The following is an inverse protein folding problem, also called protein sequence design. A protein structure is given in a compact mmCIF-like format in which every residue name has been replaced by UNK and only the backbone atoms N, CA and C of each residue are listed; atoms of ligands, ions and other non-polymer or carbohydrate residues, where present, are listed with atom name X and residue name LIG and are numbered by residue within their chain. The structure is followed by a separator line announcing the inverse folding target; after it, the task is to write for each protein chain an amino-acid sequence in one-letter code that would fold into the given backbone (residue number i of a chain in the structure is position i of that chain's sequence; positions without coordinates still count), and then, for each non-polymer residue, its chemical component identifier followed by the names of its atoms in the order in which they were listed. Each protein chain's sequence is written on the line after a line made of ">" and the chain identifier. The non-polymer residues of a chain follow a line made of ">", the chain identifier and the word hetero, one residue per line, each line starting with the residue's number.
data_IF_517419600950
#
_entry.id   IF_517419600950
#
_cell.length_a   1.000
_cell.length_b   1.000
_cell.length_c   1.000
_cell.angle_alpha   90.00
_cell.angle_beta   90.00
_cell.angle_gamma   90.00
#
_symmetry.space_group_name_H-M   'P 1'
#
loop_
_entity.id
_entity.type
_entity.pdbx_description
1 polymer ?
#
# COMPACT_ATOMS: atom_id res chain seq x y z
N UNK A 1 16.38 -15.14 27.48
CA UNK A 1 17.03 -15.89 26.96
C UNK A 1 17.51 -15.03 25.69
N UNK A 2 18.85 -14.63 25.52
CA UNK A 2 19.16 -14.18 24.45
C UNK A 2 19.95 -15.34 23.27
N UNK A 3 19.33 -15.50 22.26
CA UNK A 3 19.58 -16.37 20.97
C UNK A 3 20.17 -15.37 19.66
N UNK A 4 20.69 -14.18 20.14
CA UNK A 4 21.26 -14.31 19.12
C UNK A 4 20.61 -12.17 19.31
N UNK A 5 20.24 -11.99 19.92
CA UNK A 5 19.99 -10.28 20.21
C UNK A 5 19.04 -9.17 19.37
N UNK A 6 18.12 -9.63 19.34
CA UNK A 6 17.15 -8.72 19.27
C UNK A 6 15.94 -8.70 20.41
N UNK A 7 15.68 -7.84 20.90
CA UNK A 7 14.10 -6.78 21.47
C UNK A 7 13.13 -8.00 21.94
N UNK A 8 13.30 -7.85 23.00
CA UNK A 8 12.17 -8.72 23.69
C UNK A 8 10.93 -7.59 23.30
N UNK A 9 10.52 -8.46 22.71
CA UNK A 9 8.66 -8.75 23.00
C UNK A 9 8.28 -9.69 23.31
N UNK A 10 8.30 -9.75 24.45
CA UNK A 10 7.78 -11.38 25.37
C UNK A 10 6.67 -12.36 24.70
N UNK A 11 7.37 -13.06 24.41
CA UNK A 11 6.36 -14.54 23.84
C UNK A 11 5.42 -14.40 24.84
N UNK A 12 4.36 -14.46 24.90
CA UNK A 12 2.96 -14.95 25.59
C UNK A 12 2.31 -13.65 26.52
N UNK A 13 3.29 -12.23 26.46
CA UNK A 13 2.20 -11.37 26.52
C UNK A 13 1.17 -11.05 25.23
N UNK A 14 0.34 -11.30 24.94
CA UNK A 14 -0.93 -10.29 24.78
C UNK A 14 -0.24 -8.92 24.05
N UNK A 15 0.57 -8.52 23.26
CA UNK A 15 0.87 -7.31 22.67
C UNK A 15 0.31 -7.51 21.17
N UNK A 16 -1.12 -7.09 20.96
CA UNK A 16 -1.57 -7.35 19.64
C UNK A 16 -1.31 -6.82 18.37
N UNK A 17 0.07 -6.05 19.25
CA UNK A 17 0.38 -4.55 17.68
C UNK A 17 1.59 -5.29 17.52
N UNK A 18 2.18 -6.14 17.81
CA UNK A 18 3.65 -6.58 16.94
C UNK A 18 3.81 -8.32 17.20
N UNK A 19 3.37 -8.58 15.71
CA UNK A 19 3.59 -10.08 15.30
C UNK A 19 4.76 -10.39 14.26
N UNK A 20 5.72 -10.83 14.96
CA UNK A 20 6.96 -11.52 14.04
C UNK A 20 6.38 -13.23 14.04
N UNK A 21 6.16 -13.47 12.85
CA UNK A 21 6.16 -14.67 12.44
C UNK A 21 7.35 -15.92 11.97
N UNK A 22 7.95 -16.71 12.79
CA UNK A 22 8.44 -17.81 12.08
C UNK A 22 7.31 -18.78 11.19
N UNK A 23 7.55 -19.12 10.28
CA UNK A 23 7.30 -19.65 9.24
C UNK A 23 7.04 -21.30 9.71
N UNK A 24 7.85 -21.85 10.10
CA UNK A 24 8.78 -23.21 10.84
C UNK A 24 7.93 -24.05 11.51
N UNK A 25 6.90 -23.30 12.29
CA UNK A 25 6.75 -23.66 13.63
C UNK A 25 5.09 -23.96 13.43
N UNK A 26 4.46 -24.63 13.19
CA UNK A 26 3.05 -25.43 12.94
C UNK A 26 2.23 -25.03 14.34
N UNK A 27 1.34 -24.31 14.81
CA UNK A 27 0.79 -24.28 15.92
C UNK A 27 0.79 -23.28 16.54
N UNK A 28 1.90 -22.54 16.36
CA UNK A 28 1.87 -21.54 17.45
C UNK A 28 1.50 -20.32 17.09
N UNK A 29 0.14 -19.77 16.84
CA UNK A 29 -0.22 -18.36 16.06
C UNK A 29 0.07 -17.20 16.93
N UNK A 30 0.88 -16.88 17.72
CA UNK A 30 1.30 -15.94 18.88
C UNK A 30 2.96 -15.77 18.97
N UNK A 31 3.71 -16.43 18.15
CA UNK A 31 5.11 -15.73 18.47
C UNK A 31 5.93 -15.38 16.95
N UNK A 32 5.89 -14.15 17.17
CA UNK A 32 6.36 -14.13 15.99
C UNK A 32 7.78 -14.05 15.64
N UNK A 33 8.89 -14.73 15.60
CA UNK A 33 10.44 -14.60 15.80
C UNK A 33 10.98 -14.07 14.31
N UNK A 34 12.40 -13.05 14.24
CA UNK A 34 13.16 -12.89 13.47
C UNK A 34 13.84 -14.23 12.92
N UNK A 35 13.61 -14.48 11.91
CA UNK A 35 14.81 -16.23 11.85
C UNK A 35 15.62 -15.69 10.52
N UNK A 36 16.51 -15.94 11.01
CA UNK A 36 18.14 -16.38 10.25
C UNK A 36 18.10 -16.73 9.79
N UNK A 37 17.65 -18.15 9.13
CA UNK A 37 18.11 -19.40 9.08
C UNK A 37 16.82 -19.42 6.95
N UNK A 38 17.59 -18.87 6.18
CA UNK A 38 17.89 -18.99 5.06
C UNK A 38 16.27 -18.53 4.06
N UNK A 39 15.10 -17.98 5.08
CA UNK A 39 14.14 -17.93 4.67
C UNK A 39 13.50 -16.72 4.80
N UNK A 40 13.24 -16.18 4.08
CA UNK A 40 12.47 -14.82 4.16
C UNK A 40 11.20 -14.33 4.61
N UNK A 41 11.64 -13.16 5.58
CA UNK A 41 10.64 -12.95 7.27
C UNK A 41 9.53 -11.65 6.34
N UNK A 42 7.94 -12.10 6.58
CA UNK A 42 7.40 -10.55 6.95
C UNK A 42 7.72 -9.97 8.04
N UNK A 43 7.43 -8.82 7.79
CA UNK A 43 7.45 -7.84 8.85
C UNK A 43 6.27 -7.34 9.06
N UNK A 44 5.10 -7.79 10.55
CA UNK A 44 3.33 -7.63 10.38
C UNK A 44 3.56 -6.73 11.65
N UNK A 45 2.89 -5.68 11.64
CA UNK A 45 2.54 -4.90 13.29
C UNK A 45 1.40 -4.39 13.26
N UNK A 46 0.54 -4.96 14.17
CA UNK A 46 -0.49 -4.24 14.40
C UNK A 46 -1.41 -5.59 13.97
N UNK A 47 -3.34 -5.07 14.81
CA UNK A 47 -3.90 -6.20 14.41
C UNK A 47 -4.62 -6.55 13.16
N UNK A 48 -4.12 -7.41 13.15
CA UNK A 48 -4.42 -8.72 11.87
C UNK A 48 -3.57 -7.95 10.96
N UNK A 49 -2.45 -7.42 11.33
CA UNK A 49 -1.28 -7.31 9.81
C UNK A 49 -0.97 -8.74 9.09
N UNK A 50 -1.06 -8.37 7.94
CA UNK A 50 -0.60 -9.93 7.21
C UNK A 50 0.26 -9.82 5.96
N UNK A 51 1.76 -10.12 6.10
CA UNK A 51 2.21 -10.12 5.34
C UNK A 51 2.74 -11.24 4.86
N UNK A 52 2.04 -11.98 4.07
CA UNK A 52 2.52 -13.32 3.32
C UNK A 52 2.88 -13.64 2.25
N UNK A 53 4.26 -14.49 2.17
CA UNK A 53 4.21 -15.07 0.75
C UNK A 53 3.29 -16.23 0.18
N UNK A 54 2.73 -16.30 -0.71
CA UNK A 54 1.88 -17.20 -1.08
C UNK A 54 2.75 -18.45 -1.66
N UNK A 55 3.75 -18.46 -1.81
CA UNK A 55 4.67 -20.03 -2.30
C UNK A 55 5.55 -20.52 -1.52
N UNK A 56 5.74 -19.54 -0.06
CA UNK A 56 6.75 -19.72 0.92
C UNK A 56 8.55 -19.28 0.69
N UNK A 57 8.21 -18.58 -0.82
CA UNK A 57 9.69 -17.65 -0.82
C UNK A 57 10.52 -16.05 -0.31
N UNK A 58 9.12 -15.44 -0.20
CA UNK A 58 9.47 -13.85 0.09
C UNK A 58 8.36 -13.61 0.84
N UNK A 59 8.44 -12.90 1.89
CA UNK A 59 7.40 -12.26 3.07
C UNK A 59 7.44 -10.73 2.24
N UNK A 60 6.96 -10.04 2.54
CA UNK A 60 6.13 -8.44 2.54
C UNK A 60 6.32 -7.66 3.74
N UNK A 61 6.47 -6.71 3.93
CA UNK A 61 5.93 -5.89 5.06
C UNK A 61 4.56 -5.62 5.47
N UNK A 62 4.48 -5.44 6.42
CA UNK A 62 2.92 -5.09 6.84
C UNK A 62 3.08 -4.66 7.86
N UNK A 63 2.57 -3.20 8.35
CA UNK A 63 2.15 -2.57 9.67
C UNK A 63 0.99 -1.46 9.44
N UNK A 64 0.22 -2.01 10.28
CA UNK A 64 -0.94 -1.15 10.37
C UNK A 64 -2.01 -2.42 11.05
N UNK A 65 -2.96 -1.57 11.18
CA UNK A 65 -4.10 -2.81 11.90
C UNK A 65 -4.75 -2.69 10.17
N UNK A 66 -5.20 -4.49 10.18
CA UNK A 66 -6.03 -4.55 8.91
C UNK A 66 -5.01 -4.56 7.72
N UNK A 67 -3.62 -4.34 7.44
CA UNK A 67 -2.74 -3.74 6.40
C UNK A 67 -2.71 -5.48 5.90
N UNK A 68 -1.98 -5.24 4.66
CA UNK A 68 -1.92 -6.61 4.00
C UNK A 68 -0.85 -6.67 2.99
N UNK A 69 0.34 -7.37 2.90
CA UNK A 69 1.15 -7.38 1.85
C UNK A 69 1.47 -8.65 1.01
N UNK A 70 1.82 -8.99 -0.08
CA UNK A 70 2.28 -10.15 -0.33
C UNK A 70 3.87 -10.21 -0.64
N UNK A 71 4.48 -10.80 -1.43
CA UNK A 71 6.10 -11.27 -1.54
C UNK A 71 6.43 -9.82 -2.24
N UNK A 72 7.59 -9.44 -1.13
CA UNK A 72 8.24 -8.16 -1.94
C UNK A 72 7.47 -6.95 -1.55
N UNK A 73 6.63 -6.56 -1.23
CA UNK A 73 4.77 -5.99 -1.20
C UNK A 73 5.05 -5.37 0.42
N UNK A 74 4.61 -4.09 -0.06
CA UNK A 74 4.76 -2.67 1.63
C UNK A 74 3.53 -2.48 1.68
N UNK A 75 2.55 -2.93 2.53
CA UNK A 75 1.51 -2.52 3.07
C UNK A 75 1.94 -1.51 4.28
N UNK A 76 1.46 -0.36 4.21
CA UNK A 76 1.54 0.99 5.39
C UNK A 76 0.74 1.24 5.68
N UNK A 77 0.21 1.39 6.56
CA UNK A 77 -0.97 2.00 7.06
C UNK A 77 -2.60 1.13 7.64
N UNK A 78 -3.16 1.73 8.38
CA UNK A 78 -4.67 0.93 8.46
C UNK A 78 -5.54 0.79 7.50
N UNK A 79 -5.71 -0.42 7.01
CA UNK A 79 -6.32 -0.98 5.76
C UNK A 79 -5.25 -1.13 4.45
N UNK A 80 -3.86 -0.84 4.94
CA UNK A 80 -3.21 -0.68 3.40
C UNK A 80 -2.54 -2.32 2.81
N UNK A 81 -3.26 -1.88 1.74
CA UNK A 81 -3.41 -3.07 0.84
C UNK A 81 -2.22 -3.41 -0.54
N UNK A 82 -0.99 -4.15 0.08
CA UNK A 82 -0.51 -4.89 -1.52
C UNK A 82 -0.80 -5.79 -1.89
N UNK A 83 -1.37 -5.99 -2.96
CA UNK A 83 -2.31 -7.36 -3.22
C UNK A 83 -1.46 -7.68 -4.48
N UNK A 84 -0.16 -7.66 -5.17
CA UNK A 84 0.74 -8.39 -5.90
C UNK A 84 1.79 -8.06 -5.44
N UNK A 85 2.82 -8.89 -6.10
CA UNK A 85 4.23 -9.00 -5.75
C UNK A 85 5.03 -8.05 -6.14
N UNK A 86 5.77 -7.29 -5.35
CA UNK A 86 6.70 -5.86 -4.87
C UNK A 86 5.85 -4.96 -5.17
N UNK A 87 4.11 -5.14 -4.93
CA UNK A 87 3.40 -3.92 -4.70
C UNK A 87 3.84 -2.99 -3.49
N UNK A 88 3.43 -1.79 -3.61
CA UNK A 88 3.71 -0.93 -2.68
C UNK A 88 2.30 0.00 -2.29
N UNK A 89 1.58 -0.40 -1.01
CA UNK A 89 0.48 0.28 -0.79
C UNK A 89 0.92 0.98 0.74
N UNK A 90 0.90 2.93 1.12
CA UNK A 90 1.41 3.02 2.01
C UNK A 90 0.50 4.68 2.10
N UNK A 91 -0.33 4.27 3.43
CA UNK A 91 -1.52 4.97 3.46
C UNK A 91 -2.80 4.58 4.06
N UNK A 92 -3.78 5.01 4.57
CA UNK A 92 -4.50 4.19 5.35
C UNK A 92 -5.47 3.92 3.97
N UNK A 93 -5.73 2.39 4.31
CA UNK A 93 -6.89 1.96 3.01
C UNK A 93 -6.59 2.52 1.53
N UNK A 94 -5.14 2.45 1.47
CA UNK A 94 -4.08 2.85 0.39
C UNK A 94 -4.17 1.15 -0.70
N UNK A 95 -4.23 1.14 -1.63
CA UNK A 95 -4.54 -0.40 -2.44
C UNK A 95 -3.81 -0.29 -3.42
N UNK A 96 -2.51 -0.40 -3.42
CA UNK A 96 -1.41 -1.52 -4.84
C UNK A 96 -2.18 -3.01 -5.22
N UNK A 97 -2.86 -2.95 -6.17
CA UNK A 97 -3.52 -4.03 -6.48
C UNK A 97 -2.88 -4.45 -7.77
N UNK A 98 -1.76 -3.55 -8.50
CA UNK A 98 -1.15 -4.77 -9.87
C UNK A 98 0.08 -4.92 -9.28
N UNK A 99 0.87 -5.85 -9.90
CA UNK A 99 2.45 -6.71 -9.83
C UNK A 99 3.33 -5.07 -9.80
N UNK A 100 3.91 -4.66 -9.35
CA UNK A 100 5.22 -3.66 -9.07
C UNK A 100 4.44 -2.56 -9.18
N UNK A 101 2.81 -2.07 -8.44
CA UNK A 101 2.17 -1.15 -8.38
C UNK A 101 2.47 0.15 -7.68
N UNK A 102 2.53 1.34 -7.53
CA UNK A 102 2.25 1.91 -6.17
C UNK A 102 1.26 2.29 -5.82
N UNK A 103 0.40 2.20 -4.68
CA UNK A 103 -0.31 3.60 -4.25
C UNK A 103 0.20 4.00 -2.92
N UNK A 104 -0.04 6.00 -3.05
CA UNK A 104 0.59 6.06 -1.77
C UNK A 104 -0.36 7.46 -1.76
N UNK A 105 -0.63 7.64 -0.22
CA UNK A 105 -1.50 8.46 0.66
C UNK A 105 -2.45 7.38 0.55
N UNK A 106 -3.24 8.24 1.40
CA UNK A 106 -5.20 7.70 1.66
C UNK A 106 -5.91 7.70 0.62
N UNK A 107 -6.20 6.14 0.79
CA UNK A 107 -7.45 5.81 -0.50
C UNK A 107 -6.55 5.72 -2.13
N UNK A 108 -4.98 6.09 -2.00
CA UNK A 108 -4.57 5.85 -3.01
C UNK A 108 -5.10 4.75 -3.94
N UNK A 109 -5.38 4.35 -4.88
CA UNK A 109 -5.55 3.16 -5.76
C UNK A 109 -4.54 3.08 -7.21
N UNK A 110 -3.63 1.97 -6.92
CA UNK A 110 -2.80 1.29 -8.25
C UNK A 110 -3.23 0.15 -8.62
N UNK A 111 -4.11 0.06 -9.42
CA UNK A 111 -5.32 -0.75 -10.36
C UNK A 111 -4.59 -1.84 -11.35
N UNK A 112 -3.42 -1.36 -12.13
CA UNK A 112 -3.17 -2.17 -12.83
C UNK A 112 -1.92 -2.49 -12.66
N UNK A 113 -0.80 -3.89 -13.67
CA UNK A 113 0.65 -3.53 -13.67
C UNK A 113 1.67 -2.61 -13.69
N UNK A 114 2.46 -2.24 -12.70
CA UNK A 114 3.34 -0.96 -12.95
C UNK A 114 2.74 0.52 -12.96
N UNK A 115 1.12 0.41 -12.69
CA UNK A 115 0.63 1.55 -12.22
C UNK A 115 1.07 2.47 -10.88
N UNK A 116 1.08 3.58 -11.00
CA UNK A 116 1.32 4.58 -9.58
C UNK A 116 0.41 5.26 -9.37
N UNK A 117 -0.10 5.38 -8.12
CA UNK A 117 -1.19 6.52 -7.68
C UNK A 117 -1.04 7.20 -6.40
N UNK A 118 -0.38 8.03 -6.35
CA UNK A 118 0.53 9.67 -5.68
C UNK A 118 -0.79 10.45 -5.45
N UNK A 119 -1.19 10.52 -4.41
CA UNK A 119 -2.17 11.41 -3.41
C UNK A 119 -3.12 11.08 -3.23
N UNK A 120 -3.86 11.76 -2.25
CA UNK A 120 -5.55 11.53 -1.63
C UNK A 120 -6.27 10.97 -2.75
N UNK A 121 -6.84 9.92 -2.21
CA UNK A 121 -7.94 9.54 -3.16
C UNK A 121 -7.20 9.51 -4.77
N UNK A 122 -6.11 9.41 -5.00
CA UNK A 122 -5.46 8.87 -6.91
C UNK A 122 -5.78 7.94 -7.05
N UNK A 123 -6.20 7.52 -8.25
CA UNK A 123 -6.56 6.72 -9.14
C UNK A 123 -5.84 6.40 -10.53
N UNK A 124 -4.55 5.35 -10.44
CA UNK A 124 -3.99 4.80 -11.80
C UNK A 124 -4.66 3.36 -11.95
N UNK A 125 -5.57 3.38 -13.39
CA UNK A 125 -6.08 2.18 -13.53
C UNK A 125 -5.80 1.37 -14.40
N UNK A 126 -4.89 2.01 -15.13
CA UNK A 126 -4.33 1.68 -16.76
C UNK A 126 -3.25 1.15 -16.38
N UNK A 127 -2.49 0.35 -16.88
CA UNK A 127 -1.22 -0.29 -16.94
C UNK A 127 -0.17 0.62 -17.23
N UNK A 128 0.34 0.72 -16.02
CA UNK A 128 1.75 1.79 -16.24
C UNK A 128 1.37 3.25 -16.44
N UNK A 129 0.29 3.45 -15.79
CA UNK A 129 -0.29 4.56 -15.84
C UNK A 129 0.41 5.10 -14.46
N UNK A 130 0.25 6.65 -14.41
CA UNK A 130 0.28 7.25 -13.44
C UNK A 130 -0.58 8.75 -13.05
N UNK A 131 -1.00 8.47 -11.84
CA UNK A 131 -2.39 9.26 -11.49
C UNK A 131 -1.23 9.95 -9.99
N UNK A 132 -0.93 11.29 -10.20
CA UNK A 132 -0.53 12.49 -9.16
C UNK A 132 -1.37 13.32 -8.81
N UNK A 133 -1.74 14.08 -7.60
CA UNK A 133 -2.27 14.52 -7.05
C UNK A 133 -3.86 14.63 -6.55
N UNK A 134 -4.57 15.26 -5.63
CA UNK A 134 -5.43 14.86 -5.39
C UNK A 134 -6.76 14.07 -6.08
N UNK A 135 -7.74 13.55 -5.70
CA UNK A 135 -8.31 12.75 -6.89
C UNK A 135 -7.99 12.92 -8.19
N UNK A 136 -6.83 12.58 -8.81
CA UNK A 136 -5.79 12.59 -9.99
C UNK A 136 -6.62 11.09 -10.53
N UNK A 137 -6.92 11.09 -11.73
CA UNK A 137 -7.63 10.17 -12.64
C UNK A 137 -6.78 9.64 -13.94
N UNK A 138 -6.20 8.45 -13.84
CA UNK A 138 -5.44 7.71 -15.01
C UNK A 138 -6.07 6.13 -15.57
N UNK A 139 -6.70 6.70 -16.34
CA UNK A 139 -7.69 5.33 -17.07
C UNK A 139 -7.22 4.82 -17.57
N UNK A 140 -6.27 5.31 -19.05
CA UNK A 140 -6.13 4.03 -20.30
C UNK A 140 -4.41 4.13 -19.62
N UNK A 141 -3.82 3.13 -20.55
CA UNK A 141 -2.75 2.55 -20.15
C UNK A 141 -1.46 2.98 -20.79
N UNK A 142 -0.90 3.28 -19.74
CA UNK A 142 0.64 4.58 -20.09
C UNK A 142 0.46 5.90 -20.05
N UNK A 143 -1.69 6.31 -19.35
CA UNK A 143 -1.43 7.38 -19.14
C UNK A 143 -1.11 8.24 -17.93
N UNK A 144 -0.89 9.43 -17.98
CA UNK A 144 -0.08 10.33 -17.15
C UNK A 144 -1.34 11.44 -16.60
N UNK A 145 -1.80 11.60 -15.48
CA UNK A 145 -3.15 12.46 -15.04
C UNK A 145 -2.22 13.38 -13.91
N UNK A 146 -1.64 13.94 -13.66
CA UNK A 146 -1.17 15.17 -12.80
C UNK A 146 -2.12 16.30 -12.44
N UNK A 147 -2.12 16.49 -11.29
CA UNK A 147 -2.98 17.70 -10.78
C UNK A 147 -4.23 17.59 -10.04
N UNK A 148 -5.20 17.60 -9.35
CA UNK A 148 -6.24 17.74 -8.91
C UNK A 148 -7.56 17.64 -9.45
N UNK A 149 -8.52 16.04 -9.43
CA UNK A 149 -9.72 16.72 -9.97
C UNK A 149 -10.66 16.84 -9.22
N UNK A 150 -10.54 17.52 -8.23
CA UNK A 150 -11.51 18.32 -7.56
C UNK A 150 -12.18 19.85 -7.93
N UNK A 151 -12.76 20.18 -8.90
CA UNK A 151 -13.15 21.19 -9.41
C UNK A 151 -14.43 21.87 -8.07
N UNK A 152 -13.39 22.74 -7.70
CA UNK A 152 -14.14 24.01 -6.19
C UNK A 152 -14.54 25.11 -7.12
N UNK A 153 -15.81 25.36 -7.80
CA UNK A 153 -16.24 26.30 -8.31
C UNK A 153 -15.66 27.64 -7.63
N UNK A 154 -14.48 28.37 -8.95
CA UNK A 154 -14.55 29.97 -7.93
C UNK A 154 -15.76 30.47 -8.68
N UNK A 155 -15.87 31.77 -7.80
CA UNK A 155 -16.07 32.62 -8.66
C UNK A 155 -15.41 33.62 -8.62
N UNK A 156 -16.24 34.41 -10.07
CA UNK A 156 -15.62 36.11 -10.43
C UNK A 156 -15.84 36.77 -9.22
N UNK A 157 -15.46 38.28 -9.56
CA UNK A 157 -15.74 39.39 -8.77
C UNK A 157 -17.18 39.74 -9.11
N UNK A 158 -18.05 39.06 -10.02
CA UNK A 158 -19.20 39.13 -10.29
C UNK A 158 -20.34 38.25 -9.22
N UNK A 159 -19.60 37.31 -8.86
CA UNK A 159 -20.46 36.01 -7.95
C UNK A 159 -20.59 35.10 -8.93
N UNK A 160 -20.13 35.22 -10.39
CA UNK A 160 -20.31 34.10 -11.53
C UNK A 160 -19.39 32.96 -11.51
N UNK A 161 -20.50 31.54 -10.81
CA UNK A 161 -19.33 30.22 -11.04
C UNK A 161 -18.75 30.16 -12.60
N UNK A 162 -17.30 30.44 -11.86
CA UNK A 162 -16.58 29.78 -13.34
C UNK A 162 -15.43 28.46 -12.70
N UNK A 163 -15.14 27.84 -13.85
CA UNK A 163 -14.39 26.49 -13.94
C UNK A 163 -13.37 26.92 -13.77
N UNK A 164 -12.10 26.80 -12.96
CA UNK A 164 -10.84 27.14 -13.27
C UNK A 164 -10.22 26.04 -13.09
N UNK A 165 -9.95 25.38 -14.12
CA UNK A 165 -9.09 24.39 -14.55
C UNK A 165 -9.58 22.99 -13.28
N UNK A 166 -10.24 22.15 -14.40
CA UNK A 166 -10.76 20.95 -13.97
C UNK A 166 -10.00 20.04 -13.55
N UNK A 167 -8.89 20.01 -13.19
CA UNK A 167 -8.11 19.21 -12.43
C UNK A 167 -7.40 18.19 -13.46
N UNK A 168 -7.02 17.13 -12.86
CA UNK A 168 -6.01 16.32 -13.85
C UNK A 168 -6.84 15.10 -14.66
N UNK A 169 -6.87 15.05 -16.29
CA UNK A 169 -7.15 14.51 -16.94
C UNK A 169 -6.52 13.77 -17.44
N UNK A 170 -7.24 12.29 -18.08
CA UNK A 170 -6.19 11.41 -18.23
C UNK A 170 -5.80 11.61 -19.69
N UNK A 171 -4.32 11.66 -19.58
CA UNK A 171 -3.47 11.91 -20.73
C UNK A 171 -2.74 10.80 -21.33
N UNK A 172 -3.38 10.12 -22.49
CA UNK A 172 -2.91 9.18 -23.40
C UNK A 172 -1.39 9.78 -23.84
N UNK A 173 -0.34 8.72 -23.57
CA UNK A 173 0.66 8.80 -24.35
C UNK A 173 0.20 7.69 -25.76
N UNK A 174 0.65 9.23 -26.96
CA UNK A 174 0.70 8.46 -28.34
C UNK A 174 1.94 7.14 -28.69
#
# INVERSE_FOLDING_TARGET
>A
HNDGGFTYLYPGQNSPYIQMYDYKTPGNPGGGYLYTNNKVFGIQIGNNANARANDGSVSGISIGDYSQSRALGIGLGHYAQSEQIGAIAVGSASKAKGFNSLAMMRQAYAGEQYAAAIGTAASAQGKASLAMGHSALATGDQSIAIGSANPTPKYDDKGTPYTAYDGATNTQAN
#
